data_IF_440901918884
#
_entry.id   IF_440901918884
#
_cell.length_a   1.000
_cell.length_b   1.000
_cell.length_c   1.000
_cell.angle_alpha   90.00
_cell.angle_beta   90.00
_cell.angle_gamma   90.00
#
_symmetry.space_group_name_H-M   'P 1'
#
loop_
_entity.id
_entity.type
_entity.pdbx_description
1 polymer ?
#
# COMPACT_ATOMS: atom_id res chain seq x y z
N UNK A 1 -73.49 41.03 -65.85
CA UNK A 1 -72.01 41.20 -65.53
C UNK A 1 -71.59 41.26 -64.09
N UNK A 2 -71.95 41.72 -63.63
CA UNK A 2 -72.03 41.83 -61.54
C UNK A 2 -72.12 40.63 -60.86
N UNK A 3 -73.02 39.91 -61.18
CA UNK A 3 -72.83 38.59 -59.96
C UNK A 3 -72.37 37.52 -60.78
N UNK A 4 -71.84 36.82 -61.57
CA UNK A 4 -71.04 36.17 -62.02
C UNK A 4 -69.64 36.52 -61.56
N UNK A 5 -68.78 37.72 -61.72
CA UNK A 5 -67.68 38.08 -61.17
C UNK A 5 -67.63 38.08 -59.15
N UNK A 6 -69.07 38.67 -58.75
CA UNK A 6 -69.06 38.52 -57.31
C UNK A 6 -68.76 36.37 -57.39
N UNK A 7 -69.72 35.46 -57.84
CA UNK A 7 -69.47 34.35 -57.71
C UNK A 7 -68.07 33.83 -57.88
N UNK A 8 -67.50 34.43 -58.81
CA UNK A 8 -65.97 34.21 -59.30
C UNK A 8 -65.20 34.76 -58.29
N UNK A 9 -65.23 35.48 -57.54
CA UNK A 9 -64.42 36.45 -56.22
C UNK A 9 -64.66 35.49 -55.35
N UNK A 10 -65.89 34.99 -55.00
CA UNK A 10 -66.25 33.88 -53.53
C UNK A 10 -65.58 32.65 -53.67
N UNK A 11 -65.33 32.04 -54.64
CA UNK A 11 -65.14 30.93 -55.35
C UNK A 11 -63.36 30.53 -55.16
N UNK A 12 -62.77 32.07 -55.57
CA UNK A 12 -61.07 31.89 -54.91
C UNK A 12 -61.31 32.40 -54.00
N UNK A 13 -61.58 33.12 -53.24
CA UNK A 13 -61.52 33.03 -51.62
C UNK A 13 -61.67 31.88 -50.97
N UNK A 14 -62.71 31.50 -51.08
CA UNK A 14 -63.08 30.13 -50.68
C UNK A 14 -61.91 29.26 -50.84
N UNK A 15 -61.01 28.77 -52.10
CA UNK A 15 -60.09 27.99 -52.33
C UNK A 15 -58.99 28.68 -51.90
N UNK A 16 -58.57 30.01 -51.78
CA UNK A 16 -57.60 30.31 -50.97
C UNK A 16 -57.90 29.90 -49.58
N UNK A 17 -58.67 30.20 -49.29
CA UNK A 17 -58.81 29.68 -47.16
C UNK A 17 -58.83 28.18 -47.25
N UNK A 18 -59.28 27.49 -48.17
CA UNK A 18 -59.11 26.16 -47.97
C UNK A 18 -57.69 25.84 -48.05
N UNK A 19 -56.47 26.28 -48.75
CA UNK A 19 -55.42 26.12 -48.90
C UNK A 19 -54.56 26.12 -47.69
N UNK A 20 -55.06 27.67 -47.34
CA UNK A 20 -54.50 28.11 -46.28
C UNK A 20 -54.41 27.30 -44.86
N UNK A 21 -55.97 26.83 -44.79
CA UNK A 21 -56.14 25.76 -43.86
C UNK A 21 -55.32 24.32 -44.09
N UNK A 22 -55.25 23.98 -44.92
CA UNK A 22 -54.87 22.77 -45.50
C UNK A 22 -52.86 22.47 -45.19
N UNK A 23 -52.49 23.75 -45.38
CA UNK A 23 -50.77 24.52 -45.37
C UNK A 23 -50.60 24.38 -43.39
N UNK A 24 -51.63 25.43 -42.98
CA UNK A 24 -51.84 25.29 -41.42
C UNK A 24 -51.97 23.91 -40.81
N UNK A 25 -52.20 23.27 -41.10
CA UNK A 25 -52.65 21.65 -40.83
C UNK A 25 -51.35 20.63 -40.59
N UNK A 26 -51.03 21.19 -42.13
CA UNK A 26 -49.54 20.15 -42.43
C UNK A 26 -48.47 21.28 -41.80
N UNK A 27 -48.40 22.24 -41.44
CA UNK A 27 -47.58 23.22 -40.71
C UNK A 27 -47.66 22.32 -38.92
N UNK A 28 -49.04 22.13 -38.01
CA UNK A 28 -49.24 21.88 -36.77
C UNK A 28 -48.87 20.19 -36.81
N UNK A 29 -49.38 19.51 -37.75
CA UNK A 29 -48.75 17.72 -37.67
C UNK A 29 -47.41 17.90 -37.82
N UNK A 30 -46.60 18.58 -38.75
CA UNK A 30 -45.14 18.79 -38.74
C UNK A 30 -44.87 18.97 -37.23
N UNK A 31 -45.09 19.76 -36.93
CA UNK A 31 -44.31 20.48 -35.28
C UNK A 31 -44.61 19.20 -34.41
N UNK A 32 -45.89 19.07 -34.06
CA UNK A 32 -46.40 17.84 -33.80
C UNK A 32 -45.39 16.35 -33.68
N UNK A 33 -45.51 16.16 -34.87
CA UNK A 33 -44.26 14.91 -35.19
C UNK A 33 -42.72 14.89 -34.61
N UNK A 34 -42.02 16.39 -34.68
CA UNK A 34 -40.77 16.58 -34.71
C UNK A 34 -41.01 16.97 -33.41
N UNK A 35 -41.84 17.10 -32.46
CA UNK A 35 -41.96 17.30 -30.93
C UNK A 35 -42.13 15.85 -30.34
N UNK A 36 -42.43 14.47 -31.46
CA UNK A 36 -42.94 13.26 -30.49
C UNK A 36 -41.27 12.99 -30.94
N UNK A 37 -40.19 12.82 -32.14
CA UNK A 37 -38.86 12.62 -32.07
C UNK A 37 -38.22 13.18 -31.14
N UNK A 38 -38.17 14.40 -30.82
CA UNK A 38 -37.78 14.83 -29.92
C UNK A 38 -37.61 14.46 -28.36
N UNK A 39 -38.73 14.24 -27.77
CA UNK A 39 -38.82 13.41 -26.96
C UNK A 39 -38.68 12.52 -26.83
N UNK A 40 -38.78 11.76 -27.65
CA UNK A 40 -38.08 9.96 -28.06
C UNK A 40 -37.02 9.97 -27.75
N UNK A 41 -36.01 10.72 -28.52
CA UNK A 41 -34.82 10.56 -28.40
C UNK A 41 -34.12 10.83 -27.26
N UNK A 42 -34.74 12.17 -26.74
CA UNK A 42 -34.38 12.64 -25.56
C UNK A 42 -34.39 11.64 -24.18
N UNK A 43 -35.54 10.60 -24.42
CA UNK A 43 -35.57 9.58 -23.47
C UNK A 43 -34.94 8.86 -23.56
N UNK A 44 -34.19 8.34 -24.97
CA UNK A 44 -33.42 7.04 -25.37
C UNK A 44 -32.50 7.76 -25.04
N UNK A 45 -31.66 9.07 -25.01
CA UNK A 45 -30.27 8.97 -24.30
C UNK A 45 -30.50 9.47 -22.78
N UNK A 46 -31.45 9.59 -22.71
CA UNK A 46 -31.98 9.51 -20.67
C UNK A 46 -31.41 8.21 -19.85
N UNK A 47 -31.97 7.10 -20.98
CA UNK A 47 -31.95 5.42 -20.00
C UNK A 47 -30.90 5.08 -20.77
N UNK A 48 -30.06 5.73 -21.85
CA UNK A 48 -28.56 5.40 -21.86
C UNK A 48 -27.58 6.14 -21.25
N UNK A 49 -28.00 7.02 -20.59
CA UNK A 49 -26.86 7.92 -19.36
C UNK A 49 -26.98 6.57 -18.34
N UNK A 50 -28.68 6.61 -18.17
CA UNK A 50 -28.87 5.47 -16.99
C UNK A 50 -28.21 4.70 -16.77
N UNK A 51 -27.84 3.90 -18.12
CA UNK A 51 -27.33 2.38 -17.68
C UNK A 51 -26.04 2.97 -17.83
N UNK A 52 -25.14 3.84 -18.32
CA UNK A 52 -23.48 3.76 -18.11
C UNK A 52 -23.75 4.15 -16.61
N UNK A 53 -23.98 4.91 -15.94
CA UNK A 53 -24.14 5.36 -15.01
C UNK A 53 -24.03 3.84 -13.97
N UNK A 54 -25.20 2.97 -14.19
CA UNK A 54 -25.10 2.09 -13.54
C UNK A 54 -24.14 0.55 -13.50
N UNK A 55 -23.89 0.89 -14.72
CA UNK A 55 -22.30 0.31 -15.21
C UNK A 55 -21.64 0.67 -14.51
N UNK A 56 -21.51 2.06 -14.53
CA UNK A 56 -19.82 2.24 -13.64
C UNK A 56 -20.06 2.05 -12.21
N UNK A 57 -21.57 2.41 -11.18
CA UNK A 57 -21.25 2.18 -9.94
C UNK A 57 -21.59 0.62 -9.81
N UNK A 58 -21.98 0.02 -10.46
CA UNK A 58 -21.53 -1.56 -10.11
C UNK A 58 -19.89 -2.15 -10.34
N UNK A 59 -19.22 -1.95 -11.45
CA UNK A 59 -18.03 -2.00 -11.82
C UNK A 59 -17.16 -1.51 -10.24
N UNK A 60 -17.43 -0.26 -10.25
CA UNK A 60 -16.99 0.31 -8.98
C UNK A 60 -16.85 -0.44 -7.38
N UNK A 61 -17.99 -0.72 -7.41
CA UNK A 61 -18.69 -1.53 -5.75
C UNK A 61 -17.73 -3.09 -6.05
N UNK A 62 -17.89 -3.74 -7.32
CA UNK A 62 -17.02 -4.97 -7.40
C UNK A 62 -15.91 -5.09 -7.67
N UNK A 63 -15.12 -4.14 -7.85
CA UNK A 63 -13.40 -3.61 -7.48
C UNK A 63 -13.51 -3.60 -6.04
N UNK A 64 -13.70 -3.05 -5.64
CA UNK A 64 -14.46 -2.41 -4.04
C UNK A 64 -14.27 -3.87 -3.13
N UNK A 65 -14.93 -4.63 -3.71
CA UNK A 65 -15.01 -6.58 -2.84
C UNK A 65 -14.35 -6.99 -3.39
N UNK A 66 -13.63 -7.14 -4.69
CA UNK A 66 -12.45 -7.77 -5.10
C UNK A 66 -11.45 -7.24 -4.04
N UNK A 67 -10.76 -5.93 -3.94
CA UNK A 67 -9.69 -5.80 -3.14
C UNK A 67 -9.77 -5.63 -1.75
N UNK A 68 -11.38 -5.69 -0.95
CA UNK A 68 -11.33 -6.16 0.41
C UNK A 68 -10.97 -7.61 0.88
N UNK A 69 -11.20 -8.61 -0.77
CA UNK A 69 -11.67 -10.20 -0.29
C UNK A 69 -9.65 -10.46 -0.86
N UNK A 70 -9.39 -9.48 -1.70
CA UNK A 70 -7.78 -9.90 -1.74
C UNK A 70 -6.98 -9.69 -0.03
N UNK A 71 -7.13 -8.01 0.36
CA UNK A 71 -6.92 -8.07 1.60
C UNK A 71 -6.99 -8.77 2.66
N UNK A 72 -7.83 -9.29 2.90
CA UNK A 72 -8.80 -10.71 3.71
C UNK A 72 -7.80 -11.72 3.22
N UNK A 73 -7.79 -12.64 2.35
CA UNK A 73 -6.68 -13.08 2.24
C UNK A 73 -5.14 -13.33 2.07
N UNK A 74 -4.94 -11.67 1.87
CA UNK A 74 -3.04 -11.59 2.67
C UNK A 74 -3.26 -11.45 3.60
N UNK A 75 -3.99 -11.09 4.74
CA UNK A 75 -3.99 -10.79 6.02
C UNK A 75 -4.15 -12.95 6.73
N UNK A 76 -4.96 -13.41 5.94
CA UNK A 76 -5.33 -14.96 5.92
C UNK A 76 -4.02 -15.42 5.65
N UNK A 77 -3.17 -15.55 4.68
CA UNK A 77 -1.93 -16.41 4.36
C UNK A 77 -0.85 -15.48 5.54
N UNK A 78 -0.83 -14.53 5.67
CA UNK A 78 -0.09 -14.18 6.54
C UNK A 78 -0.06 -14.90 7.94
N UNK A 79 -1.17 -14.72 8.33
CA UNK A 79 -1.60 -15.39 9.40
C UNK A 79 -1.28 -16.65 9.42
N UNK A 80 -1.41 -17.45 8.45
CA UNK A 80 -1.23 -19.28 7.89
C UNK A 80 0.63 -19.31 8.13
N UNK A 81 1.15 -18.07 7.21
CA UNK A 81 2.98 -18.63 7.56
C UNK A 81 3.56 -18.07 9.28
N UNK A 82 2.54 -16.96 9.62
CA UNK A 82 3.17 -16.58 11.49
C UNK A 82 2.56 -18.15 12.55
N UNK A 83 1.69 -18.70 11.92
CA UNK A 83 1.15 -19.62 13.13
C UNK A 83 1.43 -21.30 13.07
N UNK A 84 2.89 -21.09 11.94
CA UNK A 84 3.33 -22.60 11.66
C UNK A 84 3.97 -23.13 12.88
N UNK A 85 4.44 -21.61 14.22
CA UNK A 85 5.12 -22.57 15.12
C UNK A 85 4.25 -21.52 16.01
N UNK A 86 3.57 -22.15 16.78
CA UNK A 86 2.81 -21.24 17.67
C UNK A 86 3.57 -20.15 19.09
N UNK A 87 3.72 -19.19 18.98
CA UNK A 87 4.31 -18.45 19.77
C UNK A 87 4.76 -18.91 21.26
N UNK A 88 3.22 -19.17 21.38
CA UNK A 88 3.24 -19.44 22.80
C UNK A 88 3.88 -20.90 23.13
N UNK A 89 3.93 -21.58 22.47
CA UNK A 89 4.71 -23.07 22.44
C UNK A 89 6.32 -22.84 22.37
N UNK A 90 6.89 -21.94 21.48
CA UNK A 90 8.28 -21.32 21.75
C UNK A 90 8.65 -20.62 22.71
N UNK A 91 7.73 -19.86 23.11
CA UNK A 91 7.94 -19.27 24.96
C UNK A 91 8.16 -20.26 25.73
N UNK A 92 6.73 -21.10 25.82
CA UNK A 92 7.21 -21.75 27.09
C UNK A 92 8.21 -22.83 27.44
N UNK A 93 8.54 -23.67 26.20
CA UNK A 93 9.84 -24.49 26.00
C UNK A 93 11.11 -23.41 26.72
N UNK A 94 11.21 -22.42 26.01
CA UNK A 94 12.63 -21.45 26.50
C UNK A 94 11.77 -20.76 27.95
N UNK A 95 10.92 -20.66 28.55
CA UNK A 95 10.82 -20.38 29.84
C UNK A 95 11.16 -21.65 30.50
N UNK A 96 11.13 -22.96 30.45
CA UNK A 96 11.08 -23.73 30.69
C UNK A 96 12.87 -24.30 30.95
N UNK A 97 13.29 -24.03 29.61
CA UNK A 97 15.14 -24.43 29.38
C UNK A 97 15.63 -22.70 30.46
N UNK A 98 15.65 -21.90 30.40
CA UNK A 98 16.16 -20.98 30.70
C UNK A 98 16.46 -20.95 32.66
N UNK A 99 15.44 -21.45 33.16
CA UNK A 99 16.01 -21.64 34.62
C UNK A 99 17.09 -22.84 34.91
N UNK A 100 17.29 -23.95 33.88
CA UNK A 100 17.97 -25.05 33.57
C UNK A 100 19.39 -24.49 33.40
N UNK A 101 19.50 -23.13 32.78
CA UNK A 101 20.73 -22.45 32.21
C UNK A 101 21.60 -21.64 33.31
N UNK A 102 20.50 -21.79 34.21
CA UNK A 102 21.16 -21.03 35.42
C UNK A 102 22.48 -21.55 35.92
N UNK A 103 23.34 -22.96 35.86
CA UNK A 103 24.69 -22.74 35.61
C UNK A 103 25.09 -22.94 35.41
N UNK A 104 24.83 -21.95 33.78
CA UNK A 104 26.18 -21.40 33.13
C UNK A 104 25.73 -20.21 32.67
N UNK A 105 26.55 -18.91 33.45
CA UNK A 105 25.98 -17.63 33.11
C UNK A 105 26.00 -17.15 32.22
N UNK A 106 26.83 -17.46 31.86
CA UNK A 106 27.46 -17.10 30.16
C UNK A 106 26.34 -17.41 29.16
N UNK A 107 25.50 -18.29 29.14
CA UNK A 107 24.25 -18.74 28.35
C UNK A 107 22.89 -17.39 28.70
N UNK A 108 22.44 -17.47 30.15
CA UNK A 108 21.60 -16.62 30.63
C UNK A 108 21.58 -15.84 29.49
N UNK A 109 22.30 -14.35 29.39
CA UNK A 109 22.02 -13.64 29.11
C UNK A 109 22.03 -13.71 27.58
N UNK A 110 22.48 -14.13 26.23
CA UNK A 110 22.21 -14.09 25.30
C UNK A 110 20.84 -14.75 24.94
N UNK A 111 20.16 -15.63 25.90
CA UNK A 111 19.11 -16.53 25.40
C UNK A 111 18.20 -15.56 25.96
N UNK A 112 18.67 -14.71 27.05
CA UNK A 112 17.11 -13.84 27.42
C UNK A 112 16.86 -12.82 26.36
N UNK A 113 17.90 -12.29 25.65
CA UNK A 113 18.06 -12.04 24.54
C UNK A 113 17.57 -11.98 23.42
N UNK A 114 17.71 -13.17 23.00
CA UNK A 114 16.95 -14.04 22.34
C UNK A 114 15.40 -14.16 22.27
N UNK A 115 14.83 -14.28 23.22
CA UNK A 115 13.79 -14.56 23.71
C UNK A 115 13.27 -13.02 23.53
N UNK A 116 13.83 -11.71 23.95
CA UNK A 116 12.89 -10.92 23.60
C UNK A 116 13.17 -10.38 22.27
N UNK A 117 13.85 -10.56 21.16
CA UNK A 117 13.83 -10.26 19.74
C UNK A 117 12.76 -10.94 19.58
N UNK A 118 12.69 -12.45 19.66
CA UNK A 118 11.81 -13.14 19.23
C UNK A 118 10.61 -12.83 19.40
N UNK A 119 10.15 -12.57 20.88
CA UNK A 119 8.72 -11.44 21.47
C UNK A 119 8.42 -10.40 20.43
N UNK A 120 9.45 -9.29 20.31
CA UNK A 120 9.68 -8.22 19.54
C UNK A 120 9.10 -8.93 18.26
N UNK A 121 9.90 -9.73 17.93
CA UNK A 121 9.07 -9.85 16.06
C UNK A 121 8.00 -10.34 16.13
N UNK A 122 7.26 -11.43 16.82
CA UNK A 122 6.13 -12.12 16.58
C UNK A 122 5.22 -10.66 17.34
N UNK A 123 4.98 -9.69 17.93
CA UNK A 123 4.37 -8.74 18.32
C UNK A 123 4.43 -7.47 17.37
N UNK A 124 5.06 -7.33 16.43
CA UNK A 124 5.56 -6.88 15.63
C UNK A 124 5.06 -7.08 13.59
N UNK A 125 5.00 -8.40 14.03
CA UNK A 125 4.76 -9.30 12.93
C UNK A 125 3.32 -9.65 12.13
N UNK A 126 2.55 -9.28 12.82
CA UNK A 126 0.88 -8.81 12.90
C UNK A 126 0.75 -7.42 12.46
N UNK A 127 1.22 -6.75 12.66
CA UNK A 127 1.18 -4.91 12.82
C UNK A 127 1.72 -3.92 11.09
N UNK A 128 0.35 -3.45 10.35
CA UNK A 128 2.04 -2.85 9.14
C UNK A 128 2.22 -1.76 9.29
N UNK A 129 1.97 -1.32 10.68
CA UNK A 129 2.60 0.07 11.50
C UNK A 129 2.91 -0.25 13.00
N UNK A 130 3.62 0.02 13.36
CA UNK A 130 4.48 0.02 14.86
C UNK A 130 4.97 1.53 15.33
N UNK A 131 5.08 1.81 16.69
CA UNK A 131 5.98 2.71 17.18
C UNK A 131 7.14 3.11 16.47
N UNK A 132 7.83 3.93 16.78
CA UNK A 132 9.32 4.45 15.81
C UNK A 132 9.92 3.86 17.14
N UNK A 133 9.43 4.05 18.29
CA UNK A 133 10.33 3.84 19.76
C UNK A 133 10.35 1.64 19.88
N UNK A 134 9.63 1.57 19.50
CA UNK A 134 9.43 -0.32 19.41
C UNK A 134 10.51 -0.82 18.19
N UNK A 135 10.58 0.13 17.43
CA UNK A 135 11.39 -0.94 16.03
C UNK A 135 12.94 -0.38 16.56
N UNK A 136 12.76 0.58 16.96
CA UNK A 136 14.42 0.92 17.29
C UNK A 136 14.80 0.29 18.23
N UNK A 137 14.29 0.08 19.20
CA UNK A 137 14.51 -1.16 20.80
C UNK A 137 14.97 -2.23 20.26
N UNK A 138 13.45 -2.87 19.32
CA UNK A 138 14.10 -4.02 18.51
C UNK A 138 15.06 -4.41 17.64
N UNK A 139 15.56 -3.14 16.72
CA UNK A 139 17.07 -3.25 16.19
C UNK A 139 18.09 -3.26 17.19
N UNK A 140 18.04 -2.80 17.94
CA UNK A 140 19.38 -2.43 18.92
C UNK A 140 18.95 -3.86 19.41
N UNK A 141 18.17 -4.25 19.87
CA UNK A 141 18.51 -5.93 20.70
C UNK A 141 19.43 -6.93 19.43
N UNK A 142 18.42 -6.80 18.48
CA UNK A 142 18.93 -7.69 17.25
C UNK A 142 20.25 -7.30 17.33
N UNK A 143 20.80 -6.55 17.12
CA UNK A 143 22.22 -6.15 16.58
C UNK A 143 22.90 -6.77 18.29
N UNK A 144 22.51 -6.67 19.48
CA UNK A 144 23.52 -7.19 20.45
C UNK A 144 23.35 -8.58 20.88
N UNK A 145 21.98 -8.88 20.31
CA UNK A 145 22.50 -10.56 20.17
C UNK A 145 22.84 -10.93 18.55
N UNK A 146 23.24 -10.35 17.73
CA UNK A 146 24.26 -10.99 16.62
C UNK A 146 25.71 -11.02 17.16
N UNK A 147 25.69 -9.68 17.99
CA UNK A 147 27.23 -9.74 18.46
C UNK A 147 27.36 -11.17 18.99
N UNK A 148 26.62 -11.53 19.97
CA UNK A 148 26.73 -12.86 21.06
C UNK A 148 27.09 -14.44 20.29
N UNK A 149 25.93 -13.74 18.87
CA UNK A 149 25.87 -15.25 18.16
C UNK A 149 27.21 -15.60 16.62
N UNK A 150 27.69 -14.64 16.77
CA UNK A 150 28.80 -14.64 15.17
C UNK A 150 30.59 -13.76 15.66
N UNK A 151 30.60 -13.56 16.67
CA UNK A 151 31.94 -13.10 17.14
C UNK A 151 31.92 -11.59 16.84
N UNK A 152 32.85 -11.20 16.30
CA UNK A 152 33.23 -9.60 15.81
C UNK A 152 31.85 -9.05 14.71
N UNK A 153 31.89 -8.07 15.15
CA UNK A 153 30.86 -7.46 14.05
C UNK A 153 31.62 -6.33 13.51
N UNK A 154 30.87 -5.94 12.27
CA UNK A 154 30.94 -4.65 11.52
C UNK A 154 30.45 -3.23 12.76
N UNK A 155 31.04 -2.47 12.74
CA UNK A 155 31.23 -1.24 13.74
C UNK A 155 29.63 -0.62 13.31
N UNK A 156 28.64 -0.76 13.87
CA UNK A 156 27.16 0.16 13.90
C UNK A 156 27.23 1.01 14.97
N UNK A 157 27.07 2.37 14.48
CA UNK A 157 26.78 4.12 14.97
C UNK A 157 25.33 4.36 14.93
N UNK A 158 25.05 4.98 15.67
CA UNK A 158 23.69 5.55 15.42
C UNK A 158 23.26 7.00 15.82
N UNK A 159 22.65 7.76 14.72
CA UNK A 159 22.78 9.17 14.75
C UNK A 159 21.01 8.67 14.81
N UNK A 160 19.93 8.88 15.97
CA UNK A 160 19.18 8.96 15.92
C UNK A 160 18.90 10.33 16.94
N UNK A 161 17.68 11.21 16.32
CA UNK A 161 17.80 12.42 16.39
C UNK A 161 16.96 12.97 18.18
N UNK A 162 17.06 13.00 18.79
CA UNK A 162 17.11 13.50 20.50
C UNK A 162 15.41 12.84 20.46
N UNK A 163 14.41 13.67 20.20
CA UNK A 163 13.17 14.05 19.88
C UNK A 163 12.68 12.16 19.71
N UNK A 164 13.12 11.84 18.52
CA UNK A 164 13.10 10.55 18.11
C UNK A 164 13.10 9.67 18.70
N UNK A 165 13.71 9.40 19.77
CA UNK A 165 14.43 8.41 20.29
C UNK A 165 12.82 7.66 21.16
N UNK A 166 11.84 8.31 21.91
CA UNK A 166 10.94 8.16 22.50
C UNK A 166 9.43 8.37 21.71
N UNK A 167 9.84 8.49 20.56
CA UNK A 167 8.53 8.61 19.51
C UNK A 167 7.73 7.94 19.12
N UNK A 168 6.22 8.21 19.76
CA UNK A 168 5.32 7.05 19.49
C UNK A 168 4.71 7.50 17.54
N UNK A 169 5.44 8.05 16.78
CA UNK A 169 5.39 7.75 15.84
C UNK A 169 5.26 6.79 15.17
N UNK A 170 4.24 6.37 14.18
CA UNK A 170 3.99 5.17 13.01
C UNK A 170 4.51 5.22 12.01
N UNK A 171 5.81 4.36 12.17
CA UNK A 171 6.51 3.57 10.89
C UNK A 171 5.84 2.31 10.55
N UNK A 172 6.27 2.06 9.05
CA UNK A 172 5.85 1.08 8.55
C UNK A 172 6.42 -0.46 9.26
N UNK A 173 6.11 -1.40 10.15
CA UNK A 173 6.84 -2.42 10.68
C UNK A 173 7.70 -3.03 9.54
N UNK A 174 8.78 -3.38 10.68
CA UNK A 174 10.30 -4.14 9.93
C UNK A 174 10.81 -3.00 8.90
N UNK A 175 10.23 -1.83 9.11
CA UNK A 175 11.06 -0.53 8.17
C UNK A 175 13.14 -0.81 8.27
N UNK A 176 13.07 -0.54 9.48
CA UNK A 176 14.26 -0.31 10.13
C UNK A 176 14.90 -1.90 10.28
N UNK A 177 14.25 -3.36 10.50
CA UNK A 177 14.54 -4.01 11.13
C UNK A 177 15.41 -5.10 9.92
N UNK A 178 14.65 -4.94 8.65
CA UNK A 178 15.24 -5.34 7.48
C UNK A 178 16.38 -5.01 7.18
N UNK A 179 16.26 -3.82 6.29
CA UNK A 179 17.56 -2.84 6.20
C UNK A 179 18.93 -3.48 6.75
N UNK A 180 18.61 -3.45 8.16
CA UNK A 180 20.26 -3.47 9.25
C UNK A 180 20.40 -5.44 8.89
N UNK A 181 19.30 -6.17 8.74
CA UNK A 181 19.14 -7.55 9.14
C UNK A 181 20.15 -7.63 7.68
N UNK A 182 19.61 -7.30 6.38
CA UNK A 182 20.61 -7.52 5.29
C UNK A 182 22.12 -6.78 5.39
N UNK A 183 21.96 -5.60 6.04
CA UNK A 183 23.27 -5.31 5.91
C UNK A 183 24.38 -6.32 6.94
N UNK A 184 23.57 -6.61 8.23
CA UNK A 184 24.60 -7.70 8.69
C UNK A 184 24.84 -9.38 8.04
N UNK A 185 23.59 -9.71 7.28
CA UNK A 185 24.00 -11.00 6.40
C UNK A 185 25.12 -10.89 5.53
N UNK A 186 24.62 -9.73 4.87
CA UNK A 186 24.83 -9.23 3.49
C UNK A 186 26.47 -8.65 2.59
N UNK A 187 26.37 -7.02 3.43
CA UNK A 187 27.30 -6.29 3.09
C UNK A 187 28.55 -6.72 2.98
N UNK A 188 29.11 -7.76 4.29
CA UNK A 188 30.34 -8.12 4.20
C UNK A 188 30.89 -9.25 3.92
N UNK A 189 30.77 -9.92 3.01
CA UNK A 189 31.96 -11.22 2.80
C UNK A 189 32.58 -11.67 3.78
N UNK A 190 33.64 -10.46 4.15
CA UNK A 190 34.52 -10.79 5.05
C UNK A 190 34.51 -9.75 5.99
N UNK A 191 34.64 -10.02 6.91
CA UNK A 191 34.38 -9.21 8.75
C UNK A 191 36.03 -8.81 8.42
N UNK A 192 36.14 -7.30 8.67
CA UNK A 192 37.54 -6.57 9.04
C UNK A 192 37.29 -5.62 9.79
N UNK A 193 38.32 -5.00 10.52
CA UNK A 193 37.99 -3.52 11.31
C UNK A 193 37.00 -2.23 10.86
N UNK A 194 36.92 -2.52 9.60
CA UNK A 194 36.72 -0.86 8.70
C UNK A 194 35.23 -1.19 8.42
N UNK A 195 34.83 -2.19 8.65
CA UNK A 195 33.44 -2.95 8.31
C UNK A 195 32.34 -1.86 9.39
N UNK A 196 31.38 -0.64 8.59
CA UNK A 196 31.25 -0.25 9.63
C UNK A 196 29.55 -0.11 8.52
N UNK A 197 28.41 -0.02 9.64
CA UNK A 197 26.99 0.24 9.32
C UNK A 197 26.49 1.55 10.15
N UNK A 198 25.73 2.41 9.49
CA UNK A 198 25.24 3.86 9.64
C UNK A 198 24.26 3.90 9.75
N UNK A 199 23.40 3.54 11.01
CA UNK A 199 21.72 4.12 11.15
C UNK A 199 21.43 5.53 11.16
N UNK A 200 20.99 6.17 10.65
CA UNK A 200 20.51 7.44 10.79
C UNK A 200 18.77 7.82 10.45
N UNK A 201 17.97 8.51 11.89
CA UNK A 201 17.00 8.36 12.36
C UNK A 201 16.73 10.32 12.50
N UNK A 202 15.97 10.67 11.79
CA UNK A 202 15.59 12.29 11.66
C UNK A 202 14.57 12.57 10.50
N UNK A 203 14.17 13.86 11.34
CA UNK A 203 13.09 14.60 10.12
C UNK A 203 13.76 15.98 9.30
N UNK A 204 13.07 15.57 8.29
CA UNK A 204 13.71 16.14 7.08
C UNK A 204 13.14 18.08 7.24
N UNK A 205 13.77 18.59 6.65
CA UNK A 205 12.95 20.51 7.25
C UNK A 205 11.64 20.64 6.22
N UNK A 206 11.05 19.64 5.51
CA UNK A 206 9.86 19.34 5.27
C UNK A 206 8.69 18.59 6.22
N UNK A 207 9.27 18.30 7.49
CA UNK A 207 8.81 17.19 8.68
C UNK A 207 8.42 16.05 8.19
N UNK A 208 9.08 15.28 7.07
CA UNK A 208 9.15 13.78 6.93
C UNK A 208 9.88 13.01 7.71
N UNK A 209 9.49 11.99 8.49
CA UNK A 209 10.52 10.88 8.60
C UNK A 209 11.56 10.18 7.92
N UNK A 210 12.97 10.80 7.78
CA UNK A 210 13.67 10.13 7.27
C UNK A 210 14.54 8.57 7.81
N UNK A 211 14.58 7.71 7.46
CA UNK A 211 15.14 5.92 8.50
C UNK A 211 16.47 5.74 6.90
N UNK A 212 17.78 5.83 7.22
CA UNK A 212 18.78 5.64 5.92
C UNK A 212 19.59 4.81 7.36
N UNK A 213 19.92 3.22 6.63
CA UNK A 213 20.62 2.65 6.62
C UNK A 213 21.86 2.73 6.02
N UNK A 214 23.02 2.32 6.19
CA UNK A 214 24.66 3.05 5.37
C UNK A 214 25.53 1.75 5.47
N UNK A 215 26.06 0.83 4.73
CA UNK A 215 27.12 -0.01 5.14
C UNK A 215 27.91 0.13 4.35
N UNK A 216 29.55 0.20 4.13
CA UNK A 216 30.51 0.57 3.58
C UNK A 216 31.28 -1.33 3.21
N UNK A 217 29.92 -2.11 2.69
CA UNK A 217 30.34 -3.74 2.25
C UNK A 217 30.24 -3.53 0.49
N UNK A 218 30.08 -4.67 0.25
CA UNK A 218 30.17 -4.54 -1.55
C UNK A 218 29.04 -4.30 -1.96
N UNK A 219 28.26 -3.32 -1.51
CA UNK A 219 27.12 -3.01 -2.25
C UNK A 219 25.97 -3.93 -2.85
N UNK A 220 24.70 -3.57 -2.84
CA UNK A 220 23.41 -3.98 -3.58
C UNK A 220 23.73 -4.45 -4.88
N UNK A 221 23.49 -5.69 -5.39
CA UNK A 221 23.37 -6.47 -6.67
C UNK A 221 22.11 -7.36 -6.55
N UNK A 222 21.07 -6.91 -7.37
CA UNK A 222 19.65 -7.98 -6.82
C UNK A 222 19.77 -8.70 -7.82
N UNK A 223 21.54 -9.66 -9.02
CA UNK A 223 21.52 -10.60 -9.45
C UNK A 223 21.97 -11.76 -8.92
N UNK A 224 22.72 -11.21 -7.71
CA UNK A 224 23.90 -12.07 -7.10
C UNK A 224 23.10 -12.79 -5.38
N UNK A 225 21.56 -12.10 -5.58
CA UNK A 225 20.66 -13.70 -4.52
C UNK A 225 20.71 -14.51 -4.95
N UNK A 226 21.51 -15.50 -4.83
CA UNK A 226 21.22 -16.76 -4.42
C UNK A 226 20.58 -17.28 -3.59
N UNK A 227 19.75 -17.90 -4.64
CA UNK A 227 18.60 -18.52 -3.45
C UNK A 227 19.14 -19.73 -2.67
N UNK A 228 20.17 -19.50 -1.63
CA UNK A 228 20.44 -20.67 -0.79
C UNK A 228 19.22 -20.94 0.08
N UNK A 229 18.68 -22.07 0.79
CA UNK A 229 17.77 -22.49 1.02
C UNK A 229 17.27 -21.54 2.48
N UNK A 230 17.94 -21.13 3.26
CA UNK A 230 18.10 -19.91 4.49
C UNK A 230 17.78 -18.84 3.54
N UNK A 231 18.43 -17.89 2.23
CA UNK A 231 17.96 -16.83 2.31
C UNK A 231 16.62 -16.89 1.20
N UNK A 232 15.71 -16.28 1.74
CA UNK A 232 14.11 -16.80 1.08
C UNK A 232 14.26 -15.25 0.13
N UNK A 233 15.17 -13.98 -0.02
CA UNK A 233 14.56 -12.86 -0.61
C UNK A 233 13.22 -11.90 0.25
N UNK A 234 12.68 -12.72 0.96
CA UNK A 234 11.31 -12.19 1.60
C UNK A 234 11.38 -10.95 2.49
N UNK A 235 12.32 -10.70 2.85
CA UNK A 235 12.85 -9.37 3.52
C UNK A 235 11.84 -8.23 2.79
N UNK A 236 12.57 -7.84 1.98
CA UNK A 236 12.52 -6.60 0.85
C UNK A 236 10.75 -6.50 0.64
N UNK A 237 10.66 -7.46 -0.19
CA UNK A 237 9.19 -8.04 -0.83
C UNK A 237 8.15 -7.80 0.20
N UNK A 238 8.65 -7.98 2.02
CA UNK A 238 7.92 -8.12 2.68
C UNK A 238 7.42 -6.69 3.32
N UNK A 239 8.66 -5.43 3.25
CA UNK A 239 9.17 -4.49 3.37
C UNK A 239 7.73 -3.68 2.09
N UNK A 240 7.97 -3.94 1.11
CA UNK A 240 7.38 -3.10 -0.26
C UNK A 240 6.28 -3.63 -0.31
N UNK A 241 5.93 -4.68 0.16
CA UNK A 241 4.18 -4.53 0.71
C UNK A 241 3.59 -4.08 2.05
N UNK A 242 4.24 -4.09 2.98
CA UNK A 242 4.12 -3.45 4.05
C UNK A 242 3.93 -1.70 3.66
N UNK A 243 4.54 -1.36 2.57
CA UNK A 243 4.68 0.22 2.44
C UNK A 243 3.65 0.24 1.81
N UNK A 244 2.92 -0.92 0.42
CA UNK A 244 1.81 -0.95 -0.45
C UNK A 244 0.67 -0.94 0.57
N UNK A 245 0.83 -1.26 1.34
CA UNK A 245 -0.68 -1.54 2.42
C UNK A 245 -0.87 0.02 3.39
N UNK A 246 0.12 0.41 3.77
CA UNK A 246 0.41 1.96 4.40
C UNK A 246 0.27 2.67 3.54
N UNK A 247 0.65 3.23 2.26
CA UNK A 247 0.02 4.21 1.18
C UNK A 247 -0.86 4.24 1.09
N UNK A 248 -2.16 2.91 1.20
CA UNK A 248 -3.68 3.16 0.84
C UNK A 248 -4.38 3.88 1.71
N UNK A 249 -3.81 3.83 2.83
CA UNK A 249 -4.18 4.56 4.01
C UNK A 249 -4.15 5.95 4.37
N UNK A 250 -2.84 6.19 4.02
CA UNK A 250 -1.78 7.69 4.27
C UNK A 250 -2.54 8.74 3.33
N UNK A 251 -2.43 9.89 4.22
CA UNK A 251 -2.44 11.03 3.56
C UNK A 251 -0.93 11.09 1.85
N UNK A 252 -0.02 10.83 2.95
CA UNK A 252 1.66 11.17 2.39
C UNK A 252 2.01 9.41 1.99
N UNK A 253 3.06 9.32 0.74
CA UNK A 253 3.28 8.44 0.90
C UNK A 253 4.68 7.84 1.03
N UNK A 254 5.09 6.69 1.98
CA UNK A 254 5.87 6.43 2.26
C UNK A 254 6.88 5.80 1.31
N UNK A 255 8.53 5.76 1.28
CA UNK A 255 8.99 5.44 -0.03
C UNK A 255 10.39 4.72 0.65
N UNK A 256 10.82 3.59 0.05
CA UNK A 256 11.93 2.93 0.07
C UNK A 256 12.37 3.00 -1.18
N UNK A 257 14.15 3.13 -1.00
CA UNK A 257 14.52 2.97 -2.17
C UNK A 257 16.39 2.75 -1.79
N UNK A 258 16.66 1.35 -2.59
CA UNK A 258 18.16 0.94 -2.10
C UNK A 258 19.07 1.92 -3.47
N UNK A 259 19.90 2.51 -2.95
CA UNK A 259 21.17 2.55 -3.89
C UNK A 259 22.39 2.52 -3.19
N UNK A 260 23.33 2.27 -4.10
CA UNK A 260 25.02 2.32 -3.92
C UNK A 260 25.63 3.53 -4.04
N UNK A 261 26.18 4.32 -3.48
CA UNK A 261 26.78 5.39 -3.45
C UNK A 261 28.31 5.22 -3.55
N UNK A 262 28.85 5.41 -4.74
CA UNK A 262 30.31 5.60 -4.50
C UNK A 262 31.36 6.11 -2.82
N UNK A 263 32.11 5.54 -2.56
CA UNK A 263 33.18 5.60 -1.27
C UNK A 263 33.72 6.61 -2.17
#
# INVERSE_FOLDING_TARGET
>A
NTMAEMAGRYQRDTTLLRQHLAIADYAARNVRQQSYIILTVSLVALLALAATLIIVLYRRRTQERMKRQMERMTELRMDVVRNRVSPHYVFNVLGTVLPKLQRYPELVAPVEMLIDVLRGNLLTSGKVAVSLCDELTLVRRFVDLHHYSKGPLPRVTWKVAPELENSQLRVPSMSLQIPVENALKHAFPVLTEDCAIHIEVALTAEGFLHIQVTDNGQGYNPGRVKRTGRDTGTGLLLLTRTLEILNQYNRCQARFSISNVPL
#
